data_IF_227291726274
#
_entry.id   IF_227291726274
#
_cell.length_a   1.000
_cell.length_b   1.000
_cell.length_c   1.000
_cell.angle_alpha   90.00
_cell.angle_beta   90.00
_cell.angle_gamma   90.00
#
_symmetry.space_group_name_H-M   'P 1'
#
loop_
_entity.id
_entity.type
_entity.pdbx_description
1 polymer ?
#
# COMPACT_ATOMS: atom_id res chain seq x y z
N UNK A 1 -43.78 -20.09 2.14
CA UNK A 1 -43.44 -19.09 2.65
C UNK A 1 -42.30 -18.23 1.23
N UNK A 2 -43.03 -17.12 1.17
CA UNK A 2 -41.84 -16.37 0.37
C UNK A 2 -41.02 -15.55 0.95
N UNK A 3 -39.75 -15.57 0.51
CA UNK A 3 -38.49 -15.10 0.92
C UNK A 3 -38.82 -13.16 0.19
N UNK A 4 -39.03 -12.33 0.94
CA UNK A 4 -39.05 -11.34 0.44
C UNK A 4 -37.47 -10.20 0.72
N UNK A 5 -37.20 -10.10 -0.14
CA UNK A 5 -36.06 -9.05 0.45
C UNK A 5 -36.51 -7.40 0.36
N UNK A 6 -35.85 -6.61 0.94
CA UNK A 6 -36.06 -4.74 0.79
C UNK A 6 -35.74 -4.50 0.17
N UNK A 7 -36.18 -3.75 -0.91
CA UNK A 7 -35.62 -3.11 -1.93
C UNK A 7 -36.11 -1.40 -1.78
N UNK A 8 -34.86 -0.62 -2.18
CA UNK A 8 -34.34 0.87 -2.69
C UNK A 8 -34.17 1.38 -3.56
N UNK A 9 -35.09 2.20 -3.95
CA UNK A 9 -34.34 3.13 -4.75
C UNK A 9 -33.93 4.36 -4.47
N UNK A 10 -34.00 4.88 -3.59
CA UNK A 10 -33.40 6.33 -2.79
C UNK A 10 -32.13 6.09 -2.18
N UNK A 11 -31.39 7.42 -3.41
CA UNK A 11 -29.68 7.49 -3.21
C UNK A 11 -29.38 7.37 -1.38
N UNK A 12 -28.41 6.96 -1.49
CA UNK A 12 -27.73 6.56 -0.29
C UNK A 12 -28.00 6.06 0.90
N UNK A 13 -29.52 5.46 0.87
CA UNK A 13 -30.14 5.23 1.73
C UNK A 13 -29.51 3.50 2.15
N UNK A 14 -28.92 3.71 3.08
CA UNK A 14 -28.06 2.10 3.57
C UNK A 14 -29.51 1.44 4.60
N UNK A 15 -29.92 0.46 3.97
CA UNK A 15 -30.85 -0.23 5.08
C UNK A 15 -30.86 -0.07 6.64
N UNK A 16 -31.55 -0.12 7.80
CA UNK A 16 -31.02 0.38 9.06
C UNK A 16 -31.18 -1.17 9.75
N UNK A 17 -30.33 -1.32 10.54
CA UNK A 17 -29.79 -2.63 10.79
C UNK A 17 -31.51 -3.03 11.78
N UNK A 18 -31.53 -2.21 12.68
CA UNK A 18 -32.80 -2.21 13.87
C UNK A 18 -33.60 -2.44 13.47
N UNK A 19 -33.87 -2.20 12.22
CA UNK A 19 -35.68 -2.66 11.29
C UNK A 19 -35.72 -3.84 10.36
N UNK A 20 -34.06 -4.98 10.53
CA UNK A 20 -33.91 -5.88 9.60
C UNK A 20 -33.80 -7.03 10.47
N UNK A 21 -34.12 -8.39 10.53
CA UNK A 21 -33.95 -9.53 10.76
C UNK A 21 -32.24 -9.82 10.53
N UNK A 22 -31.70 -10.83 11.35
CA UNK A 22 -30.70 -11.58 11.37
C UNK A 22 -31.22 -12.44 9.83
N UNK A 23 -29.56 -12.09 9.37
CA UNK A 23 -29.83 -12.80 7.26
C UNK A 23 -30.37 -12.10 6.53
N UNK A 24 -31.08 -11.21 6.65
CA UNK A 24 -32.28 -10.58 6.00
C UNK A 24 -31.88 -10.08 4.76
N UNK A 25 -32.06 -9.94 3.75
CA UNK A 25 -31.24 -9.40 2.03
C UNK A 25 -31.85 -7.93 1.83
N UNK A 26 -31.17 -7.28 1.53
CA UNK A 26 -31.59 -5.91 1.17
C UNK A 26 -30.71 -5.46 0.02
N UNK A 27 -31.68 -4.97 -1.02
CA UNK A 27 -30.85 -4.60 -2.26
C UNK A 27 -31.44 -3.10 -2.35
N UNK A 28 -30.47 -1.98 -2.83
CA UNK A 28 -30.01 -0.75 -3.26
C UNK A 28 -30.41 -0.89 -5.03
N UNK A 29 -31.30 -0.20 -5.35
CA UNK A 29 -31.00 -0.70 -6.99
C UNK A 29 -30.52 0.93 -7.40
N UNK A 30 -30.48 1.71 -6.88
CA UNK A 30 -30.18 3.07 -7.07
C UNK A 30 -28.99 3.38 -7.76
N UNK A 31 -28.83 3.84 -9.04
CA UNK A 31 -27.30 4.10 -9.43
C UNK A 31 -26.73 4.80 -8.75
N UNK A 32 -26.45 5.75 -7.76
CA UNK A 32 -25.70 6.17 -7.19
C UNK A 32 -25.07 5.40 -5.77
N UNK A 33 -25.92 4.76 -5.47
CA UNK A 33 -25.51 3.74 -4.45
C UNK A 33 -25.65 1.99 -4.44
N UNK A 34 -25.76 1.47 -5.53
CA UNK A 34 -26.55 0.05 -6.19
C UNK A 34 -25.29 -0.91 -5.31
N UNK A 35 -26.32 -1.95 -4.58
CA UNK A 35 -25.76 -2.38 -3.42
C UNK A 35 -26.64 -3.72 -2.77
N UNK A 36 -26.10 -5.00 -2.24
CA UNK A 36 -26.50 -5.91 -1.49
C UNK A 36 -26.46 -5.72 -0.29
N UNK A 37 -27.20 -5.68 0.63
CA UNK A 37 -26.81 -5.44 2.38
C UNK A 37 -27.31 -7.01 2.87
N UNK A 38 -27.01 -7.00 4.39
CA UNK A 38 -27.59 -8.21 4.91
C UNK A 38 -27.40 -7.72 6.85
N UNK A 39 -28.53 -8.34 7.53
CA UNK A 39 -27.70 -7.59 8.63
C UNK A 39 -27.52 -9.49 9.41
N UNK A 40 -25.88 -9.36 10.25
CA UNK A 40 -25.06 -10.37 10.96
C UNK A 40 -26.07 -10.45 11.99
N UNK A 41 -25.09 -11.60 12.54
CA UNK A 41 -26.17 -12.21 14.25
C UNK A 41 -24.95 -11.19 15.43
N UNK A 42 -24.59 -9.99 14.73
CA UNK A 42 -24.39 -9.61 16.22
C UNK A 42 -25.03 -8.24 15.88
N UNK A 43 -25.76 -7.92 14.93
CA UNK A 43 -26.88 -6.69 14.75
C UNK A 43 -26.36 -5.30 13.79
N UNK A 44 -25.19 -6.20 12.85
CA UNK A 44 -24.55 -4.90 12.42
C UNK A 44 -25.08 -5.05 10.73
N UNK A 45 -24.88 -3.74 10.32
CA UNK A 45 -25.24 -3.86 8.42
C UNK A 45 -23.94 -4.29 7.67
N UNK A 46 -23.78 -5.63 6.95
CA UNK A 46 -22.73 -5.73 6.25
C UNK A 46 -23.43 -5.31 4.78
N UNK A 47 -22.47 -4.57 3.95
CA UNK A 47 -22.84 -4.17 2.74
C UNK A 47 -21.84 -5.45 1.70
N UNK A 48 -22.65 -5.66 0.61
CA UNK A 48 -21.80 -6.54 -0.23
C UNK A 48 -21.62 -5.81 -1.58
N UNK A 49 -20.46 -4.90 -1.67
CA UNK A 49 -20.20 -4.48 -3.59
C UNK A 49 -21.39 -2.75 -3.18
N UNK A 50 -21.12 -2.26 -3.89
CA UNK A 50 -20.92 -1.79 -5.19
C UNK A 50 -19.10 -1.67 -5.60
N UNK A 51 -18.42 -2.43 -6.79
CA UNK A 51 -17.16 -1.58 -7.32
C UNK A 51 -17.53 -0.85 -8.17
N UNK A 52 -16.88 0.59 -7.29
CA UNK A 52 -16.75 1.40 -8.49
C UNK A 52 -15.62 1.04 -9.48
N UNK A 53 -15.66 1.59 -10.72
CA UNK A 53 -15.25 1.04 -11.75
C UNK A 53 -15.02 2.71 -12.20
N UNK A 54 -13.40 3.23 -12.48
CA UNK A 54 -13.45 4.66 -13.31
C UNK A 54 -11.92 4.89 -13.03
N UNK A 55 -11.54 6.26 -13.75
CA UNK A 55 -10.08 6.74 -13.49
C UNK A 55 -10.27 7.76 -12.71
N UNK A 56 -11.36 7.85 -11.84
CA UNK A 56 -11.90 9.36 -10.63
C UNK A 56 -12.07 8.07 -9.52
N UNK A 57 -11.16 8.78 -8.84
CA UNK A 57 -11.39 7.89 -7.27
C UNK A 57 -12.94 7.50 -6.80
N UNK A 58 -13.62 6.87 -6.26
CA UNK A 58 -15.03 7.15 -6.31
C UNK A 58 -15.44 8.33 -4.87
N UNK A 59 -16.09 8.84 -5.34
CA UNK A 59 -16.48 10.16 -4.41
C UNK A 59 -15.08 11.28 -4.12
N UNK A 60 -14.11 10.86 -5.63
CA UNK A 60 -13.02 12.25 -5.70
C UNK A 60 -13.36 13.87 -5.86
N UNK A 61 -14.66 13.70 -6.38
CA UNK A 61 -15.50 15.35 -6.82
C UNK A 61 -16.89 14.93 -5.99
N UNK A 62 -16.79 15.73 -4.74
CA UNK A 62 -17.96 15.58 -3.71
C UNK A 62 -18.88 16.01 -4.70
N UNK A 63 -20.42 15.64 -4.18
CA UNK A 63 -21.72 16.01 -4.72
C UNK A 63 -21.87 18.14 -4.14
N UNK A 64 -21.68 18.80 -4.88
CA UNK A 64 -21.35 20.12 -4.32
C UNK A 64 -22.69 20.76 -3.71
N UNK A 65 -23.13 21.17 -2.39
CA UNK A 65 -24.18 21.98 -2.13
C UNK A 65 -23.98 23.24 -2.25
N UNK A 66 -25.06 24.32 -3.25
CA UNK A 66 -24.99 25.83 -2.72
C UNK A 66 -24.80 26.00 -1.28
N UNK A 67 -24.37 27.67 -1.11
CA UNK A 67 -24.53 27.96 0.11
C UNK A 67 -25.98 28.41 0.25
N UNK A 68 -26.59 28.75 -0.81
CA UNK A 68 -28.31 29.12 -0.77
C UNK A 68 -28.71 28.17 -0.31
N UNK A 69 -28.43 26.61 -0.19
CA UNK A 69 -29.26 25.43 -0.26
C UNK A 69 -29.20 24.33 1.34
N UNK A 70 -27.89 24.86 2.23
CA UNK A 70 -27.61 24.39 3.03
C UNK A 70 -28.93 24.12 3.90
N UNK A 71 -28.62 22.67 4.90
CA UNK A 71 -29.59 22.33 5.84
C UNK A 71 -29.38 21.99 7.15
N UNK A 72 -29.85 23.03 7.75
CA UNK A 72 -29.66 23.45 9.43
C UNK A 72 -29.45 21.90 9.80
N UNK A 73 -28.16 22.06 11.05
CA UNK A 73 -28.16 20.94 11.65
C UNK A 73 -27.01 19.69 11.04
N UNK A 74 -26.90 19.96 9.99
CA UNK A 74 -25.89 19.12 9.05
C UNK A 74 -24.50 19.52 9.06
N UNK A 75 -23.61 18.56 9.09
CA UNK A 75 -22.48 18.62 8.64
C UNK A 75 -21.78 18.92 7.39
N UNK A 76 -21.18 20.13 7.26
CA UNK A 76 -20.98 20.52 5.39
C UNK A 76 -19.54 21.00 5.75
N UNK A 77 -18.48 20.77 4.81
CA UNK A 77 -17.03 21.02 4.77
C UNK A 77 -17.32 22.36 3.25
N UNK A 78 -17.07 23.15 3.71
CA UNK A 78 -16.49 24.50 2.48
C UNK A 78 -15.29 23.81 1.20
N UNK A 79 -16.01 23.99 0.12
CA UNK A 79 -15.55 23.42 -1.17
C UNK A 79 -14.82 24.50 -1.56
N UNK A 80 -15.41 25.67 -2.38
CA UNK A 80 -15.34 26.83 -2.72
C UNK A 80 -15.82 28.14 -1.85
N UNK A 81 -15.20 29.04 -1.46
CA UNK A 81 -15.49 30.29 -0.68
C UNK A 81 -16.89 30.72 -1.82
N UNK A 82 -16.12 31.38 -3.12
CA UNK A 82 -17.03 32.19 -3.94
C UNK A 82 -17.56 33.64 -3.22
N UNK A 83 -18.67 33.89 -3.23
CA UNK A 83 -18.86 35.30 -2.88
C UNK A 83 -19.44 35.16 -1.47
N UNK A 84 -20.00 33.88 -0.46
CA UNK A 84 -20.43 33.50 -0.09
C UNK A 84 -19.83 33.71 1.50
N UNK A 85 -20.42 34.04 2.51
CA UNK A 85 -19.85 33.93 3.83
C UNK A 85 -20.34 32.78 4.54
N UNK A 86 -19.53 32.01 5.17
CA UNK A 86 -20.14 30.31 5.83
C UNK A 86 -19.60 31.24 7.03
N UNK A 87 -19.17 32.16 7.69
CA UNK A 87 -19.17 32.32 9.30
C UNK A 87 -20.24 32.62 9.98
N UNK A 88 -21.42 33.17 8.65
CA UNK A 88 -22.54 33.91 9.11
C UNK A 88 -23.90 32.50 9.56
N UNK A 89 -23.41 31.12 8.68
CA UNK A 89 -24.10 30.21 9.07
C UNK A 89 -23.05 28.90 9.76
N UNK A 90 -22.64 29.14 10.43
CA UNK A 90 -21.74 28.35 11.68
C UNK A 90 -20.28 28.00 11.50
N UNK A 91 -19.85 28.05 10.50
CA UNK A 91 -18.10 28.27 10.63
C UNK A 91 -17.17 29.12 10.68
N UNK A 92 -16.36 28.78 11.62
CA UNK A 92 -15.22 28.94 12.42
C UNK A 92 -14.52 29.94 11.71
N UNK A 93 -14.26 29.69 10.36
CA UNK A 93 -13.73 30.54 9.42
C UNK A 93 -14.47 30.19 7.89
N UNK A 94 -13.76 31.68 7.24
CA UNK A 94 -14.86 31.93 5.48
C UNK A 94 -13.77 31.18 4.40
N UNK A 95 -12.64 30.12 4.70
CA UNK A 95 -11.84 28.88 3.76
C UNK A 95 -12.28 27.82 3.92
N UNK A 96 -12.00 27.56 2.70
CA UNK A 96 -11.82 26.41 1.56
C UNK A 96 -11.10 25.38 2.90
N UNK A 97 -11.95 24.16 3.49
CA UNK A 97 -11.63 22.60 4.17
C UNK A 97 -12.29 23.15 5.20
N UNK A 98 -12.69 24.49 6.00
CA UNK A 98 -13.41 24.51 7.25
C UNK A 98 -14.73 23.45 7.16
N UNK A 99 -15.05 22.38 8.19
CA UNK A 99 -15.74 21.69 8.34
C UNK A 99 -16.85 22.57 9.54
N UNK A 100 -17.74 22.57 9.30
CA UNK A 100 -18.75 23.39 9.90
C UNK A 100 -20.41 22.83 10.30
N UNK A 101 -20.68 22.68 11.49
CA UNK A 101 -22.09 22.51 11.41
C UNK A 101 -23.24 23.62 10.77
N UNK A 102 -24.20 23.37 10.01
CA UNK A 102 -24.77 24.42 9.23
C UNK A 102 -26.27 24.90 9.66
N UNK A 103 -26.15 26.03 10.79
CA UNK A 103 -26.96 26.79 11.61
C UNK A 103 -28.55 27.35 10.53
N UNK A 104 -27.72 27.73 9.44
CA UNK A 104 -28.84 28.08 8.53
C UNK A 104 -27.83 28.68 6.77
N UNK A 105 -29.29 28.61 6.01
CA UNK A 105 -28.15 29.13 4.69
C UNK A 105 -27.74 30.32 4.48
N UNK A 106 -26.73 30.77 3.36
CA UNK A 106 -26.12 32.12 3.52
C UNK A 106 -26.58 32.06 1.64
N UNK A 107 -25.96 33.59 1.11
CA UNK A 107 -26.19 33.77 -0.47
C UNK A 107 -24.79 33.74 -0.48
N UNK A 108 -24.25 34.32 -1.93
CA UNK A 108 -23.58 33.73 -2.79
C UNK A 108 -23.24 32.75 -3.43
N UNK A 109 -22.48 32.51 -4.53
CA UNK A 109 -21.57 31.37 -5.06
C UNK A 109 -21.18 30.12 -4.77
N UNK A 110 -20.78 30.47 -3.37
CA UNK A 110 -20.00 29.43 -2.51
C UNK A 110 -20.87 27.75 -2.72
N UNK A 111 -19.54 27.11 -2.11
CA UNK A 111 -20.32 25.44 -2.57
C UNK A 111 -19.84 24.66 -1.08
N UNK A 112 -20.23 23.91 -0.94
CA UNK A 112 -20.22 22.79 0.03
C UNK A 112 -20.27 21.31 0.03
N UNK A 113 -19.68 20.43 0.98
CA UNK A 113 -20.18 19.01 0.79
C UNK A 113 -20.42 18.82 1.59
N UNK A 114 -21.51 17.83 2.48
CA UNK A 114 -21.41 16.76 3.57
C UNK A 114 -20.17 16.63 4.11
N UNK A 115 -19.76 16.10 5.08
CA UNK A 115 -18.87 15.61 5.68
C UNK A 115 -18.10 14.71 5.00
N UNK A 116 -16.95 14.90 3.82
CA UNK A 116 -16.42 13.91 2.93
C UNK A 116 -15.83 12.50 3.92
N UNK A 117 -15.46 11.49 3.77
CA UNK A 117 -15.04 10.50 3.63
C UNK A 117 -15.16 9.29 2.82
N UNK A 118 -14.33 8.67 2.15
CA UNK A 118 -14.29 7.46 1.24
C UNK A 118 -13.76 6.64 3.06
N UNK A 119 -14.65 5.49 3.38
CA UNK A 119 -14.87 4.59 4.43
C UNK A 119 -13.50 3.57 4.35
N UNK A 120 -13.66 3.02 5.29
CA UNK A 120 -12.16 1.89 5.51
C UNK A 120 -12.80 1.13 4.62
N UNK A 121 -12.23 0.77 3.84
CA UNK A 121 -12.25 -1.14 3.28
C UNK A 121 -13.71 -0.63 2.03
N UNK A 122 -13.60 0.70 1.85
CA UNK A 122 -14.17 0.68 0.39
C UNK A 122 -12.90 0.37 -0.94
N UNK A 123 -13.47 -0.23 -1.93
CA UNK A 123 -12.73 -0.83 -2.94
C UNK A 123 -13.00 -0.08 -4.59
N UNK A 124 -12.40 -0.04 -5.37
CA UNK A 124 -11.94 0.88 -6.16
C UNK A 124 -11.06 0.14 -7.22
N UNK A 125 -11.81 -0.14 -8.67
CA UNK A 125 -11.14 -0.34 -9.47
C UNK A 125 -10.55 0.61 -10.69
N UNK A 126 -8.91 1.17 -9.84
CA UNK A 126 -8.74 2.17 -10.89
C UNK A 126 -8.18 2.06 -12.22
N UNK A 127 -8.40 3.16 -13.47
CA UNK A 127 -8.91 2.26 -14.65
C UNK A 127 -7.87 3.63 -15.30
N UNK A 128 -7.05 4.77 -14.64
CA UNK A 128 -6.59 5.63 -14.83
C UNK A 128 -5.33 4.97 -16.06
N UNK A 129 -5.57 5.52 -17.20
CA UNK A 129 -4.33 5.18 -18.22
C UNK A 129 -4.49 3.72 -19.00
N UNK A 130 -5.62 2.93 -18.90
CA UNK A 130 -5.63 1.70 -19.51
C UNK A 130 -5.08 0.93 -18.96
N UNK A 131 -4.78 1.13 -17.13
CA UNK A 131 -4.79 -0.36 -16.69
C UNK A 131 -6.04 -0.99 -15.24
N UNK A 132 -5.81 -1.75 -15.25
CA UNK A 132 -6.96 -1.50 -13.80
C UNK A 132 -5.89 -2.60 -12.20
N UNK A 133 -6.32 -1.46 -11.67
CA UNK A 133 -5.68 -1.58 -10.03
C UNK A 133 -6.83 -1.81 -9.29
N UNK A 134 -6.93 -2.73 -8.11
CA UNK A 134 -8.12 -3.01 -7.41
C UNK A 134 -7.25 -1.65 -6.11
N UNK A 135 -7.83 -0.93 -5.42
CA UNK A 135 -7.57 -0.19 -4.85
C UNK A 135 -8.71 -0.74 -3.46
N UNK A 136 -7.97 -0.37 -1.93
CA UNK A 136 -8.89 -0.74 -1.13
C UNK A 136 -8.21 0.50 -0.04
N UNK A 137 -9.47 1.33 0.10
CA UNK A 137 -9.28 2.52 1.16
C UNK A 137 -9.21 1.96 2.56
N UNK A 138 -7.92 2.65 3.30
CA UNK A 138 -7.18 2.20 4.60
C UNK A 138 -7.86 2.97 5.90
N UNK A 139 -8.73 4.01 5.42
CA UNK A 139 -8.84 5.23 6.47
C UNK A 139 -8.35 6.12 6.15
N UNK A 140 -7.15 6.10 5.26
CA UNK A 140 -6.29 7.58 5.35
C UNK A 140 -6.65 7.59 3.67
N UNK A 141 -6.11 6.49 2.69
CA UNK A 141 -5.39 6.88 1.60
C UNK A 141 -5.97 5.28 0.63
N UNK A 142 -5.96 5.66 -0.35
CA UNK A 142 -6.28 4.36 -1.62
C UNK A 142 -5.22 3.48 -1.44
N UNK A 143 -5.11 2.82 -0.46
CA UNK A 143 -4.00 1.38 -1.03
C UNK A 143 -4.69 0.46 -2.43
N UNK A 144 -3.09 0.59 -3.44
CA UNK A 144 -3.07 -0.48 -4.04
C UNK A 144 -2.47 -1.66 -3.47
N UNK A 145 -2.50 -2.55 -3.60
CA UNK A 145 -0.72 -3.40 -3.19
C UNK A 145 0.53 -2.73 -3.31
N UNK A 146 0.46 -1.69 -3.02
CA UNK A 146 1.58 -0.69 -3.07
C UNK A 146 2.75 -0.89 -2.10
N UNK A 147 3.43 -1.95 -2.09
CA UNK A 147 4.66 -1.80 -1.53
C UNK A 147 5.65 -1.85 -2.81
N UNK A 148 7.19 -1.17 -2.12
CA UNK A 148 8.34 -1.68 -2.88
C UNK A 148 8.24 -3.22 -2.86
N UNK A 149 7.31 -3.85 -3.04
CA UNK A 149 7.50 -5.58 -3.59
C UNK A 149 8.17 -5.76 -5.23
N UNK A 150 9.41 -6.26 -5.15
CA UNK A 150 9.21 -7.04 -6.63
C UNK A 150 8.61 -8.09 -6.54
N UNK A 151 7.08 -8.03 -7.70
CA UNK A 151 6.34 -9.03 -7.70
C UNK A 151 7.38 -10.44 -7.72
N UNK A 152 6.47 -11.45 -6.92
CA UNK A 152 7.18 -13.10 -6.83
C UNK A 152 7.51 -13.68 -8.28
N UNK A 153 7.00 -12.70 -9.21
CA UNK A 153 6.62 -13.21 -10.49
C UNK A 153 6.41 -11.72 -11.08
N UNK A 154 7.42 -11.86 -12.15
CA UNK A 154 7.03 -10.85 -13.46
C UNK A 154 7.38 -8.95 -13.29
N UNK A 155 7.54 -8.62 -11.95
CA UNK A 155 7.63 -7.31 -12.05
C UNK A 155 9.74 -7.12 -12.60
N UNK A 156 9.66 -5.84 -12.95
CA UNK A 156 10.92 -5.11 -13.70
C UNK A 156 11.57 -4.22 -13.19
N UNK A 157 12.21 -4.05 -12.04
CA UNK A 157 13.17 -2.99 -11.58
C UNK A 157 13.44 -1.82 -12.55
N UNK A 158 12.79 -0.92 -12.20
CA UNK A 158 13.33 -0.09 -13.48
C UNK A 158 14.48 0.82 -12.58
N UNK A 159 14.75 0.82 -11.62
CA UNK A 159 15.51 1.83 -10.83
C UNK A 159 16.27 0.67 -9.87
N UNK A 160 17.01 1.90 -9.06
CA UNK A 160 18.17 0.83 -8.54
C UNK A 160 17.97 0.11 -6.91
N UNK A 161 18.15 -1.07 -6.79
CA UNK A 161 17.80 -1.93 -5.58
C UNK A 161 18.07 -1.29 -4.30
N UNK A 162 18.13 -0.48 -3.84
CA UNK A 162 18.55 -0.51 -2.30
C UNK A 162 18.32 -1.75 -1.38
N UNK A 163 19.28 -2.17 -0.44
CA UNK A 163 19.07 -3.59 0.17
C UNK A 163 20.07 -2.92 1.81
N UNK A 164 19.42 -3.39 2.67
CA UNK A 164 20.29 -3.07 4.30
C UNK A 164 22.01 -3.80 3.94
N UNK A 165 22.59 -3.43 4.40
CA UNK A 165 24.05 -3.94 4.49
C UNK A 165 24.32 -5.25 5.06
N UNK A 166 23.25 -5.66 5.96
CA UNK A 166 23.41 -6.88 6.67
C UNK A 166 24.59 -7.33 7.39
N UNK A 167 24.71 -8.94 7.82
CA UNK A 167 25.77 -9.26 8.41
C UNK A 167 25.76 -10.51 8.17
N UNK A 168 27.36 -11.49 8.67
CA UNK A 168 27.39 -12.39 7.94
C UNK A 168 26.15 -13.47 8.35
N UNK A 169 25.95 -13.64 9.46
CA UNK A 169 24.38 -14.61 9.88
C UNK A 169 23.09 -13.77 9.30
N UNK A 170 23.17 -12.66 8.73
CA UNK A 170 22.06 -12.20 8.13
C UNK A 170 21.94 -11.09 7.30
N UNK A 171 22.69 -11.57 6.31
CA UNK A 171 22.90 -10.95 4.75
C UNK A 171 21.69 -10.04 4.42
N UNK A 172 21.85 -8.96 3.75
CA UNK A 172 21.14 -7.88 2.88
C UNK A 172 19.98 -8.77 2.26
N UNK A 173 20.61 -9.24 1.44
CA UNK A 173 20.09 -10.33 0.23
C UNK A 173 20.32 -11.67 0.67
N UNK A 174 18.89 -12.66 0.87
CA UNK A 174 19.28 -13.87 1.12
C UNK A 174 18.15 -14.60 0.59
N UNK A 175 18.79 -16.32 0.35
CA UNK A 175 17.72 -17.16 -0.36
C UNK A 175 16.52 -17.25 0.84
N UNK A 176 15.55 -17.66 0.46
CA UNK A 176 14.01 -17.88 1.51
C UNK A 176 14.42 -19.46 1.85
N UNK A 177 14.34 -19.69 2.77
CA UNK A 177 14.96 -21.14 3.66
C UNK A 177 16.39 -21.04 3.79
N UNK A 178 17.25 -20.26 3.56
CA UNK A 178 18.67 -19.80 4.22
C UNK A 178 19.16 -18.72 4.52
N UNK A 179 18.46 -18.32 5.76
CA UNK A 179 18.78 -16.49 6.19
C UNK A 179 20.44 -16.55 6.44
N UNK A 180 21.12 -17.21 6.07
CA UNK A 180 22.75 -17.16 6.87
C UNK A 180 23.39 -17.44 4.83
N UNK A 181 23.19 -17.39 4.15
CA UNK A 181 23.89 -17.76 3.05
C UNK A 181 23.31 -16.02 1.97
N UNK A 182 24.36 -15.53 1.58
CA UNK A 182 23.69 -14.39 0.72
C UNK A 182 24.92 -13.25 0.49
N UNK A 183 24.55 -11.75 0.01
CA UNK A 183 25.50 -10.81 -0.04
C UNK A 183 25.14 -9.80 1.08
N UNK A 184 26.28 -9.64 1.54
CA UNK A 184 26.07 -8.47 2.48
C UNK A 184 27.13 -7.41 2.25
N UNK A 185 26.96 -6.40 2.87
CA UNK A 185 28.34 -4.95 2.68
C UNK A 185 28.99 -4.94 4.87
N UNK A 186 29.97 -5.65 4.79
CA UNK A 186 30.69 -6.01 5.74
C UNK A 186 30.95 -4.64 6.78
N UNK A 187 31.16 -3.78 5.76
CA UNK A 187 31.79 -2.62 6.32
C UNK A 187 31.27 -1.41 4.59
N UNK A 188 31.70 -0.18 5.07
CA UNK A 188 32.04 1.06 4.10
C UNK A 188 32.91 0.79 2.69
N UNK A 189 31.79 1.11 1.43
CA UNK A 189 33.00 0.02 0.03
C UNK A 189 33.31 -0.86 -0.12
N UNK A 190 32.40 -1.76 0.79
CA UNK A 190 33.40 -3.42 0.54
C UNK A 190 31.91 -4.59 0.19
N UNK A 191 32.01 -5.70 -0.43
CA UNK A 191 30.73 -6.56 -0.41
C UNK A 191 31.53 -7.86 -0.31
N UNK A 192 30.62 -8.81 0.43
CA UNK A 192 31.12 -10.00 0.43
C UNK A 192 29.65 -11.18 0.36
N UNK A 193 30.25 -12.08 0.22
CA UNK A 193 29.45 -13.34 -0.34
C UNK A 193 29.73 -14.45 1.01
N UNK A 194 28.46 -14.58 1.88
CA UNK A 194 28.54 -15.20 3.41
C UNK A 194 27.94 -16.52 2.80
N UNK A 195 28.08 -17.92 3.25
CA UNK A 195 27.49 -18.86 3.44
C UNK A 195 27.88 -19.48 4.49
N UNK A 196 26.29 -19.80 5.08
CA UNK A 196 26.51 -20.55 7.15
C UNK A 196 26.83 -20.02 7.79
N UNK A 197 26.67 -18.21 7.46
CA UNK A 197 27.19 -16.95 8.66
C UNK A 197 28.16 -17.20 8.50
N UNK A 198 29.32 -17.21 7.91
CA UNK A 198 30.20 -16.70 7.60
C UNK A 198 31.09 -16.14 6.45
N UNK A 199 31.19 -15.05 6.31
CA UNK A 199 31.72 -14.40 5.16
C UNK A 199 32.71 -15.52 4.32
N UNK A 200 32.61 -15.99 3.13
CA UNK A 200 33.67 -17.23 2.31
C UNK A 200 33.90 -16.65 0.98
N UNK A 201 33.14 -14.67 0.78
CA UNK A 201 34.53 -14.55 -0.37
C UNK A 201 34.10 -12.34 0.06
N UNK A 202 35.31 -11.81 0.31
CA UNK A 202 35.06 -10.53 0.54
C UNK A 202 35.53 -9.72 -0.72
N UNK A 203 35.18 -8.48 -1.29
CA UNK A 203 36.09 -7.43 -1.49
C UNK A 203 36.29 -6.39 -1.01
N UNK A 204 37.35 -5.85 -0.57
CA UNK A 204 37.31 -5.03 0.68
C UNK A 204 37.82 -3.53 -0.13
N UNK A 205 37.52 -2.29 0.84
CA UNK A 205 38.02 -0.83 0.05
C UNK A 205 38.58 -0.18 -0.41
N UNK A 206 40.20 -1.03 -0.15
CA UNK A 206 40.70 -1.09 -1.01
C UNK A 206 41.46 -2.24 -2.76
N UNK A 207 39.69 -2.74 -3.22
CA UNK A 207 39.99 -3.27 -4.08
C UNK A 207 40.74 -4.61 -3.86
N UNK A 208 41.05 -5.29 -2.60
CA UNK A 208 41.54 -6.32 -2.89
C UNK A 208 40.51 -7.61 -2.30
N UNK A 209 40.72 -8.97 -3.33
CA UNK A 209 39.44 -9.99 -3.14
C UNK A 209 40.32 -10.83 -1.37
N UNK A 210 39.32 -10.89 -0.95
CA UNK A 210 39.71 -12.21 0.22
C UNK A 210 38.75 -13.67 -0.60
N UNK A 211 39.83 -14.42 -0.24
CA UNK A 211 39.24 -16.34 -0.35
C UNK A 211 39.18 -16.88 0.76
N UNK A 212 38.04 -17.46 2.17
CA UNK A 212 38.70 -17.48 3.39
C UNK A 212 39.13 -16.32 4.22
N UNK A 213 39.08 -15.33 3.90
CA UNK A 213 39.50 -14.25 4.56
C UNK A 213 38.37 -12.71 4.73
N UNK A 214 38.36 -12.51 6.10
CA UNK A 214 37.25 -11.24 5.66
C UNK A 214 38.44 -9.80 5.81
N UNK A 215 39.99 -9.93 5.79
CA UNK A 215 41.33 -8.86 6.50
C UNK A 215 41.72 -9.37 4.81
N UNK A 216 41.91 -9.49 3.99
CA UNK A 216 43.02 -9.75 2.46
C UNK A 216 43.83 -8.87 2.53
N UNK A 217 45.39 -8.85 2.89
CA UNK A 217 46.33 -8.40 3.27
C UNK A 217 47.26 -7.94 1.21
N UNK A 218 46.69 -9.23 0.42
CA UNK A 218 47.39 -8.99 -0.82
C UNK A 218 46.04 -8.84 -1.89
N UNK A 219 46.44 -8.51 -3.54
CA UNK A 219 45.09 -8.35 -4.58
C UNK A 219 44.34 -9.32 -4.46
N UNK A 220 44.88 -10.53 -4.44
CA UNK A 220 44.03 -11.87 -4.13
C UNK A 220 44.94 -12.71 -2.89
N UNK A 221 44.21 -12.93 -1.67
CA UNK A 221 44.47 -13.18 -0.61
C UNK A 221 43.52 -14.80 -0.46
N UNK A 222 44.31 -15.64 -0.41
CA UNK A 222 42.99 -17.22 -0.10
C UNK A 222 43.54 -17.97 1.29
N UNK A 223 42.98 -17.51 1.98
CA UNK A 223 43.23 -18.31 3.52
C UNK A 223 42.61 -19.47 3.60
N UNK A 224 43.25 -20.99 3.90
CA UNK A 224 42.65 -22.08 4.22
C UNK A 224 43.22 -22.15 5.72
N UNK A 225 42.72 -22.45 6.74
CA UNK A 225 43.52 -23.04 8.22
C UNK A 225 44.19 -25.08 7.65
N UNK A 226 43.42 -25.32 6.66
CA UNK A 226 43.71 -26.65 6.20
C UNK A 226 44.77 -26.50 5.51
N UNK A 227 45.35 -25.36 4.85
CA UNK A 227 46.06 -25.22 3.42
C UNK A 227 45.64 -24.52 2.33
N UNK A 228 45.84 -23.65 1.81
CA UNK A 228 45.09 -23.24 0.99
C UNK A 228 45.41 -23.66 -0.46
N UNK A 229 44.76 -24.45 -1.30
CA UNK A 229 44.71 -24.86 -2.35
C UNK A 229 44.51 -24.31 -3.56
N UNK A 230 45.42 -23.74 -4.53
CA UNK A 230 44.49 -23.28 -5.75
C UNK A 230 44.93 -24.27 -6.98
N UNK A 231 43.34 -24.91 -7.47
CA UNK A 231 43.42 -25.95 -8.84
C UNK A 231 43.34 -25.91 -9.45
N UNK A 232 43.87 -25.99 -11.02
CA UNK A 232 43.99 -25.41 -12.29
C UNK A 232 43.26 -27.07 -13.27
N UNK A 233 41.84 -27.14 -13.16
CA UNK A 233 41.53 -28.60 -14.00
C UNK A 233 40.49 -28.16 -15.18
N UNK A 234 40.01 -28.54 -16.01
CA UNK A 234 38.99 -28.70 -17.14
C UNK A 234 37.37 -29.19 -16.46
N UNK A 235 37.22 -29.43 -15.15
CA UNK A 235 36.35 -30.65 -14.55
C UNK A 235 36.68 -31.61 -14.50
N UNK A 236 37.54 -31.94 -14.96
CA UNK A 236 37.50 -33.69 -15.33
C UNK A 236 39.34 -34.28 -15.39
N UNK A 237 40.42 -33.35 -15.87
CA UNK A 237 41.81 -33.46 -15.27
C UNK A 237 42.42 -32.37 -14.66
N UNK A 238 43.44 -32.84 -13.43
CA UNK A 238 44.11 -31.30 -13.18
C UNK A 238 45.13 -31.27 -13.59
N UNK A 239 45.66 -30.32 -14.29
CA UNK A 239 46.73 -29.68 -14.92
C UNK A 239 47.84 -29.00 -13.97
N UNK A 240 47.53 -28.46 -12.60
CA UNK A 240 48.39 -28.26 -11.61
C UNK A 240 47.54 -27.87 -10.39
N UNK A 241 48.42 -27.47 -9.26
CA UNK A 241 48.01 -26.91 -8.05
C UNK A 241 48.97 -25.95 -7.78
N UNK A 242 48.49 -25.17 -6.92
CA UNK A 242 49.54 -24.46 -5.81
C UNK A 242 49.06 -24.04 -4.40
N UNK A 243 49.76 -24.47 -3.13
CA UNK A 243 49.62 -24.79 -2.26
C UNK A 243 50.00 -25.83 -1.38
N UNK A 244 50.54 -25.70 -0.25
CA UNK A 244 50.37 -26.80 0.59
C UNK A 244 49.59 -27.35 1.47
N UNK A 245 49.73 -28.87 0.86
CA UNK A 245 48.95 -29.69 1.97
C UNK A 245 49.29 -29.60 3.41
#
# INVERSE_FOLDING_TARGET
MALQHLRSSTAHKRPIPTVMSAGQIAINTNEASPAVFFKDSNGDLVKVGPVHIGEDAPNSSPASVAATALVTGTVYQILTVGTSDFTSVGASANTVGTIFTATGTTTGTGTVSGQQGVEKGEMWLDTTGGTYVLKIYDGSAWRSESGTFVDSAGDTMTGALGVVAGTASAPGVFFSGDTNTGLLAPAADSVAITTGGTQRIVVDSSGRLGLGTASPTQKVHIQDSSGPLLTFDDGTTQFGSLGSY
#
